data_IF_960721832941
#
_entry.id   IF_960721832941
#
_cell.length_a   1.000
_cell.length_b   1.000
_cell.length_c   1.000
_cell.angle_alpha   90.00
_cell.angle_beta   90.00
_cell.angle_gamma   90.00
#
_symmetry.space_group_name_H-M   'P 1'
#
loop_
_entity.id
_entity.type
_entity.pdbx_description
1 polymer ?
#
# COMPACT_ATOMS: atom_id res chain seq x y z
N UNK A 1 18.99 -14.65 0.55
CA UNK A 1 19.24 -13.88 2.33
C UNK A 1 17.92 -14.80 2.43
N UNK A 2 18.18 -16.60 2.61
CA UNK A 2 17.20 -17.06 2.68
C UNK A 2 16.11 -16.93 3.99
N UNK A 3 17.03 -17.02 5.31
CA UNK A 3 16.88 -16.37 6.48
C UNK A 3 15.75 -15.81 6.69
N UNK A 4 15.73 -14.34 6.35
CA UNK A 4 14.75 -13.73 6.17
C UNK A 4 13.82 -13.63 5.44
N UNK A 5 13.38 -14.79 4.55
CA UNK A 5 12.59 -15.42 3.62
C UNK A 5 11.62 -16.47 4.27
N UNK A 6 12.44 -17.29 4.78
CA UNK A 6 12.01 -18.24 6.10
C UNK A 6 11.12 -17.40 7.38
N UNK A 7 12.16 -16.34 8.17
CA UNK A 7 11.26 -15.97 8.94
C UNK A 7 9.84 -15.36 8.82
N UNK A 8 10.07 -14.55 7.51
CA UNK A 8 8.60 -13.81 6.77
C UNK A 8 7.84 -14.78 6.93
N UNK A 9 8.11 -16.32 6.00
CA UNK A 9 7.33 -17.04 5.92
C UNK A 9 6.06 -17.66 6.86
N UNK A 10 7.51 -17.93 8.03
CA UNK A 10 6.71 -18.63 9.45
C UNK A 10 5.98 -17.67 10.01
N UNK A 11 6.41 -16.41 10.26
CA UNK A 11 5.92 -15.28 10.48
C UNK A 11 4.37 -15.03 10.52
N UNK A 12 4.00 -15.35 8.83
CA UNK A 12 2.93 -15.30 8.29
C UNK A 12 2.36 -16.33 8.41
N UNK A 13 3.09 -17.95 8.40
CA UNK A 13 2.39 -19.26 8.65
C UNK A 13 1.37 -19.04 10.10
N UNK A 14 2.07 -18.14 11.09
CA UNK A 14 1.17 -18.30 12.45
C UNK A 14 0.61 -17.44 12.66
N UNK A 15 -0.46 -17.90 11.77
CA UNK A 15 -2.07 -16.91 12.30
C UNK A 15 -2.41 -15.65 12.40
N UNK A 16 -1.42 -14.53 11.97
CA UNK A 16 -1.72 -13.50 11.87
C UNK A 16 -2.54 -12.38 11.23
N UNK A 17 -3.68 -12.04 11.36
CA UNK A 17 -4.67 -10.98 10.47
C UNK A 17 -3.54 -9.69 10.19
N UNK A 18 -2.64 -9.62 10.71
CA UNK A 18 -1.61 -8.67 10.87
C UNK A 18 -0.24 -8.75 11.07
N UNK A 19 0.60 -7.87 9.68
CA UNK A 19 2.36 -8.83 9.97
C UNK A 19 2.76 -6.65 10.42
N UNK A 20 2.64 -6.16 11.22
CA UNK A 20 3.21 -5.34 11.94
C UNK A 20 4.79 -5.13 11.56
N UNK A 21 5.72 -4.22 10.66
CA UNK A 21 7.05 -4.05 10.80
C UNK A 21 7.61 -2.68 11.62
N UNK A 22 7.99 -2.30 12.82
CA UNK A 22 8.25 -1.44 13.37
C UNK A 22 9.43 -1.36 13.28
N UNK A 23 10.46 -0.89 12.22
CA UNK A 23 11.51 -0.45 11.77
C UNK A 23 12.71 0.66 11.29
N UNK A 24 12.97 1.10 11.83
CA UNK A 24 13.59 2.37 11.75
C UNK A 24 14.41 2.79 10.36
N UNK A 25 15.04 1.81 9.52
CA UNK A 25 15.37 1.51 8.49
C UNK A 25 15.09 0.50 7.32
N UNK A 26 14.07 0.19 6.46
CA UNK A 26 13.94 -0.57 5.85
C UNK A 26 15.40 -0.65 4.56
N UNK A 27 15.60 -1.72 4.33
CA UNK A 27 17.21 -1.62 3.11
C UNK A 27 15.91 -1.81 2.05
N UNK A 28 16.48 -1.77 0.62
CA UNK A 28 16.27 -2.19 -1.02
C UNK A 28 15.62 -3.45 -0.75
N UNK A 29 16.34 -4.19 -0.53
CA UNK A 29 16.32 -5.73 -0.12
C UNK A 29 14.75 -5.92 0.68
N UNK A 30 14.68 -5.80 1.95
CA UNK A 30 13.52 -5.48 2.55
C UNK A 30 12.85 -4.98 1.84
N UNK A 31 12.49 -3.85 0.84
CA UNK A 31 11.29 -3.60 -0.15
C UNK A 31 11.01 -4.38 -1.46
N UNK A 32 12.18 -5.37 -1.60
CA UNK A 32 12.03 -6.36 -2.42
C UNK A 32 11.07 -7.47 -1.93
N UNK A 33 11.50 -8.13 -1.06
CA UNK A 33 10.89 -8.80 -0.33
C UNK A 33 9.35 -8.63 0.20
N UNK A 34 8.95 -7.27 0.44
CA UNK A 34 7.87 -6.82 1.14
C UNK A 34 6.98 -6.78 -0.30
N UNK A 35 7.99 -6.32 -1.35
CA UNK A 35 6.32 -6.41 -2.73
C UNK A 35 6.05 -7.79 -3.50
N UNK A 36 7.57 -8.63 -3.39
CA UNK A 36 7.44 -10.15 -3.71
C UNK A 36 5.90 -10.66 -2.96
N UNK A 37 5.97 -10.42 -1.40
CA UNK A 37 4.97 -11.06 -0.39
C UNK A 37 3.71 -10.22 -1.29
N UNK A 38 3.47 -8.97 -1.07
CA UNK A 38 2.64 -8.55 -1.57
C UNK A 38 1.99 -9.03 -2.87
N UNK A 39 2.87 -9.10 -4.09
CA UNK A 39 2.44 -10.03 -5.64
C UNK A 39 2.14 -11.23 -5.53
N UNK A 40 2.83 -12.19 -4.72
CA UNK A 40 2.90 -13.59 -4.84
C UNK A 40 1.98 -14.28 -3.53
N UNK A 41 2.12 -13.49 -2.65
CA UNK A 41 1.58 -13.86 -1.09
C UNK A 41 -0.51 -14.03 -1.10
N UNK A 42 -0.87 -13.95 -1.99
CA UNK A 42 -2.30 -13.67 -1.93
C UNK A 42 -3.03 -14.94 -1.64
N UNK A 43 -2.28 -16.03 -2.29
CA UNK A 43 -3.05 -17.42 -1.63
C UNK A 43 -2.81 -17.73 -0.40
N UNK A 44 -2.08 -17.11 0.31
CA UNK A 44 -2.27 -17.26 1.87
C UNK A 44 -2.20 -16.11 2.86
N UNK A 45 -2.14 -15.00 2.28
CA UNK A 45 -2.41 -14.00 3.15
C UNK A 45 -3.53 -12.82 2.38
N UNK A 46 -4.80 -13.28 2.86
CA UNK A 46 -6.11 -12.19 2.68
C UNK A 46 -5.92 -11.08 2.94
N UNK A 47 -4.64 -10.47 3.79
CA UNK A 47 -4.46 -8.98 3.84
C UNK A 47 -3.06 -8.67 4.38
N UNK A 48 -2.44 -7.80 3.72
CA UNK A 48 -1.60 -7.33 3.96
C UNK A 48 -1.70 -5.98 4.72
N UNK A 49 -0.74 -5.87 5.92
CA UNK A 49 -0.92 -4.51 6.78
C UNK A 49 0.40 -3.81 7.17
N UNK A 50 0.97 -2.83 6.93
CA UNK A 50 2.10 -2.33 7.04
C UNK A 50 2.22 -1.10 7.68
N UNK A 51 3.05 -0.55 8.94
CA UNK A 51 3.41 0.59 9.43
C UNK A 51 4.33 0.97 9.13
N UNK A 52 4.59 2.45 8.85
CA UNK A 52 6.66 2.87 9.24
C UNK A 52 6.29 4.04 9.57
N UNK A 53 6.86 4.64 10.77
CA UNK A 53 7.01 5.92 11.04
C UNK A 53 8.11 6.85 10.06
N UNK A 54 8.72 5.89 9.02
CA UNK A 54 9.72 6.47 8.40
C UNK A 54 9.71 6.45 6.87
N UNK A 55 9.69 7.45 5.80
CA UNK A 55 8.77 7.65 4.75
C UNK A 55 9.58 7.35 3.41
N UNK A 56 10.67 7.64 3.62
CA UNK A 56 11.62 7.92 2.18
C UNK A 56 11.49 6.41 1.04
N UNK A 57 11.29 5.52 1.88
CA UNK A 57 11.71 3.94 1.73
C UNK A 57 10.21 3.21 1.09
N UNK A 58 9.42 4.01 1.56
CA UNK A 58 7.71 3.22 1.29
C UNK A 58 7.13 3.94 -0.07
N UNK A 59 7.67 4.98 -0.54
CA UNK A 59 7.37 5.49 -2.08
C UNK A 59 7.75 4.74 -3.37
N UNK A 60 9.22 4.08 -2.70
CA UNK A 60 9.35 2.87 -3.52
C UNK A 60 8.56 1.84 -3.76
N UNK A 61 8.11 0.84 -2.90
CA UNK A 61 7.44 0.55 -2.40
C UNK A 61 5.60 0.47 -3.44
N UNK A 62 5.43 1.85 -3.04
CA UNK A 62 4.34 2.28 -3.97
C UNK A 62 4.33 2.08 -5.30
N UNK A 63 5.67 2.86 -5.49
CA UNK A 63 5.47 2.41 -7.28
C UNK A 63 5.83 1.32 -7.73
N UNK A 64 6.22 0.27 -7.00
CA UNK A 64 6.82 -0.65 -7.37
C UNK A 64 4.96 -1.67 -7.77
N UNK A 65 4.89 -1.29 -6.64
CA UNK A 65 3.24 -2.00 -6.06
C UNK A 65 1.58 -1.10 -7.75
N UNK A 66 2.07 -0.02 -7.88
CA UNK A 66 1.67 0.81 -8.48
C UNK A 66 1.77 0.41 -10.07
N UNK A 67 2.85 0.57 -10.47
CA UNK A 67 3.45 -0.21 -11.84
C UNK A 67 3.12 -1.99 -12.05
N UNK A 68 3.35 -2.36 -11.37
CA UNK A 68 2.54 -3.73 -10.94
C UNK A 68 0.66 -3.87 -11.15
N UNK A 69 0.31 -3.26 -10.89
CA UNK A 69 -0.93 -3.17 -11.02
C UNK A 69 -1.44 -2.50 -12.53
N UNK A 70 -0.57 -1.83 -12.97
CA UNK A 70 -1.59 -0.77 -14.59
C UNK A 70 -0.44 -2.03 -15.13
N UNK A 71 0.76 -2.90 -15.46
CA UNK A 71 1.58 -3.44 -16.17
C UNK A 71 1.09 -4.58 -16.23
N UNK A 72 0.82 -5.30 -15.28
CA UNK A 72 0.55 -6.78 -15.00
C UNK A 72 -0.57 -7.30 -15.64
N UNK A 73 -0.10 -8.75 -16.28
CA UNK A 73 -1.20 -9.46 -17.13
C UNK A 73 -1.85 -10.33 -16.10
N UNK A 74 -1.20 -10.79 -14.70
CA UNK A 74 -2.19 -11.40 -14.08
C UNK A 74 -1.69 -10.73 -12.15
N UNK A 75 -2.72 -10.14 -12.16
CA UNK A 75 -3.06 -10.03 -10.36
C UNK A 75 -3.64 -10.88 -9.77
N UNK A 76 -3.49 -12.26 -10.45
CA UNK A 76 -4.66 -13.22 -9.53
C UNK A 76 -3.96 -13.48 -8.12
N UNK A 77 -2.75 -13.75 -7.97
CA UNK A 77 -1.87 -13.90 -7.04
C UNK A 77 -1.27 -13.03 -6.12
N UNK A 78 -1.70 -11.70 -6.06
CA UNK A 78 -1.54 -10.52 -5.30
C UNK A 78 -2.64 -10.40 -4.47
N UNK A 79 -2.20 -10.21 -2.91
CA UNK A 79 -2.96 -9.73 -2.01
C UNK A 79 -4.56 -9.15 -2.17
N UNK A 80 -5.10 -9.46 -1.70
CA UNK A 80 -6.73 -8.74 -1.89
C UNK A 80 -6.96 -6.91 -1.24
N UNK A 81 -6.36 -7.62 -0.04
CA UNK A 81 -6.42 -6.40 0.62
C UNK A 81 -4.74 -5.49 1.22
N UNK A 82 -4.39 -4.68 1.08
CA UNK A 82 -2.97 -4.22 1.33
C UNK A 82 -3.05 -2.74 2.05
N UNK A 83 -2.97 -2.79 2.97
CA UNK A 83 -2.97 -1.36 3.92
C UNK A 83 -1.61 -0.80 4.29
N UNK A 84 -1.11 0.42 4.00
CA UNK A 84 -0.23 0.53 4.07
C UNK A 84 -0.12 2.34 5.07
N UNK A 85 0.28 2.44 6.39
CA UNK A 85 -0.11 3.25 6.92
C UNK A 85 1.52 4.01 7.51
N UNK A 86 1.59 5.53 7.06
CA UNK A 86 2.59 6.26 7.05
C UNK A 86 2.21 7.69 7.23
N UNK A 87 3.64 8.15 7.94
CA UNK A 87 3.85 9.31 8.79
C UNK A 87 4.60 10.71 7.52
N UNK A 88 4.18 10.93 6.57
CA UNK A 88 5.10 12.10 5.95
C UNK A 88 4.05 12.85 5.28
N UNK A 89 4.71 14.38 4.46
CA UNK A 89 4.23 14.79 3.97
C UNK A 89 4.66 14.85 2.29
N UNK A 90 4.43 13.31 1.51
CA UNK A 90 5.05 13.24 0.39
C UNK A 90 3.63 13.62 -0.62
N UNK A 91 3.95 14.26 -1.53
CA UNK A 91 3.35 14.85 -2.70
C UNK A 91 3.32 13.51 -3.17
N UNK A 92 1.63 12.08 -2.56
CA UNK A 92 1.49 11.32 -3.21
C UNK A 92 0.98 11.89 -4.55
N UNK A 93 1.53 11.54 -5.23
CA UNK A 93 1.25 11.85 -7.02
C UNK A 93 0.41 10.75 -7.65
N UNK A 94 -0.61 10.35 -7.69
CA UNK A 94 -1.40 9.31 -8.08
C UNK A 94 -0.65 9.77 -9.78
N UNK A 95 -0.76 8.64 -10.41
CA UNK A 95 -0.47 8.60 -12.37
C UNK A 95 -1.95 9.25 -12.61
N UNK A 96 -1.66 10.15 -14.07
CA UNK A 96 -2.39 10.76 -14.55
C UNK A 96 -3.74 9.90 -14.86
N UNK A 97 -3.21 8.72 -14.75
CA UNK A 97 -4.06 7.36 -15.11
C UNK A 97 -5.24 6.96 -13.84
N UNK A 98 -5.22 7.46 -12.62
CA UNK A 98 -5.86 7.47 -11.53
C UNK A 98 -7.21 8.08 -11.83
N UNK A 99 -8.39 7.64 -11.83
CA UNK A 99 -9.62 8.57 -12.41
C UNK A 99 -9.86 8.79 -10.47
N UNK A 100 -9.83 10.52 -9.83
CA UNK A 100 -10.63 10.82 -8.69
C UNK A 100 -12.09 9.74 -9.00
N UNK A 101 -12.81 9.41 -7.57
CA UNK A 101 -14.03 9.18 -7.87
C UNK A 101 -14.30 9.46 -6.80
N UNK A 102 -14.09 10.23 -6.05
CA UNK A 102 -14.42 10.31 -4.46
C UNK A 102 -13.44 11.27 -3.52
N UNK A 103 -13.93 12.76 -3.51
CA UNK A 103 -12.99 13.27 -2.11
C UNK A 103 -14.56 13.47 -0.71
N UNK A 104 -13.86 13.22 0.18
CA UNK A 104 -14.54 13.53 1.44
C UNK A 104 -13.71 13.96 2.56
N UNK A 105 -14.02 14.97 3.00
CA UNK A 105 -13.79 15.67 3.71
C UNK A 105 -14.41 15.32 5.64
N UNK A 106 -13.87 15.03 6.57
CA UNK A 106 -14.67 14.53 7.98
C UNK A 106 -13.50 15.34 8.87
N UNK A 107 -14.31 16.51 9.40
CA UNK A 107 -13.63 17.35 10.24
C UNK A 107 -12.12 17.82 10.24
N UNK A 108 -11.12 17.10 10.61
CA UNK A 108 -10.05 17.32 10.27
C UNK A 108 -8.96 15.99 9.27
N UNK A 109 -9.56 15.20 9.10
CA UNK A 109 -9.36 14.45 7.80
C UNK A 109 -9.78 14.17 6.29
N UNK A 110 -8.99 14.10 5.61
CA UNK A 110 -9.44 14.35 3.83
C UNK A 110 -9.04 13.01 3.59
N UNK A 111 -10.17 12.63 3.35
CA UNK A 111 -10.30 11.47 2.37
C UNK A 111 -10.43 11.04 0.72
N UNK A 112 -9.03 11.01 0.43
CA UNK A 112 -9.71 10.65 -1.74
C UNK A 112 -9.70 9.19 -1.64
N UNK A 113 -10.74 8.78 -2.86
CA UNK A 113 -10.77 7.76 -3.10
C UNK A 113 -10.49 7.91 -4.89
N UNK A 114 -9.85 6.56 -5.36
CA UNK A 114 -9.55 6.89 -6.46
C UNK A 114 -9.72 4.57 -7.15
N UNK A 115 -9.90 4.94 -8.62
CA UNK A 115 -10.44 3.57 -9.13
C UNK A 115 -9.30 3.45 -9.99
N UNK A 116 -8.73 2.41 -10.44
CA UNK A 116 -7.60 2.11 -11.27
C UNK A 116 -7.75 0.77 -11.83
N UNK A 117 -8.30 1.05 -13.31
CA UNK A 117 -8.61 -0.11 -14.13
C UNK A 117 -6.98 -0.95 -14.66
N UNK A 118 -6.86 -2.16 -14.77
CA UNK A 118 -5.70 -2.87 -15.29
C UNK A 118 -5.87 -2.40 -16.91
N UNK A 119 -5.05 -2.52 -17.47
CA UNK A 119 -4.70 -2.12 -18.96
C UNK A 119 -4.61 -3.12 -19.90
N UNK A 120 -4.55 -4.19 -19.48
CA UNK A 120 -4.71 -5.46 -19.87
C UNK A 120 -6.16 -6.28 -19.71
N UNK A 121 -6.49 -6.03 -18.38
CA UNK A 121 -7.82 -6.59 -17.73
C UNK A 121 -8.45 -5.85 -17.02
N UNK A 122 -9.57 -4.79 -18.16
CA UNK A 122 -10.65 -3.43 -17.66
C UNK A 122 -11.30 -4.41 -16.31
N UNK A 123 -11.96 -5.52 -16.17
CA UNK A 123 -13.03 -6.10 -15.23
C UNK A 123 -11.92 -6.03 -14.34
N UNK A 124 -10.63 -5.82 -13.77
CA UNK A 124 -10.02 -6.53 -12.28
C UNK A 124 -9.70 -4.91 -12.37
N UNK A 125 -10.49 -4.53 -11.49
CA UNK A 125 -10.46 -2.85 -10.56
C UNK A 125 -9.91 -2.72 -9.16
N UNK A 126 -8.95 -2.01 -8.96
CA UNK A 126 -8.57 -1.88 -7.88
C UNK A 126 -9.00 -0.27 -7.31
N UNK A 127 -9.26 -0.23 -5.61
CA UNK A 127 -10.08 1.07 -5.13
C UNK A 127 -8.87 1.21 -4.38
N UNK A 128 -8.23 2.54 -4.25
CA UNK A 128 -7.09 3.19 -3.49
C UNK A 128 -7.59 3.97 -2.80
N UNK A 129 -7.68 4.45 -1.39
CA UNK A 129 -8.16 5.59 -0.35
C UNK A 129 -6.84 6.03 0.29
N UNK A 130 -6.77 6.71 -0.12
CA UNK A 130 -5.66 7.88 0.79
C UNK A 130 -6.44 8.80 1.63
N UNK A 131 -5.98 9.03 3.00
CA UNK A 131 -6.70 10.05 4.16
C UNK A 131 -5.35 10.36 4.92
N UNK A 132 -5.91 11.61 4.32
CA UNK A 132 -4.86 12.96 5.17
C UNK A 132 -5.26 13.76 5.91
N UNK A 133 -4.59 12.79 6.81
CA UNK A 133 -4.70 14.29 8.48
C UNK A 133 -4.67 15.61 8.26
N UNK A 134 -5.39 16.74 8.27
CA UNK A 134 -5.07 18.03 8.09
C UNK A 134 -4.74 18.65 9.32
N UNK A 135 -3.95 18.81 9.87
CA UNK A 135 -3.18 19.54 11.24
C UNK A 135 -3.19 21.03 11.05
N UNK A 136 -4.00 21.63 11.54
CA UNK A 136 -3.58 23.01 11.44
C UNK A 136 -2.55 23.44 12.97
N UNK A 137 -1.13 23.11 12.35
CA UNK A 137 -0.31 23.87 13.64
C UNK A 137 0.40 24.70 13.05
N UNK A 138 0.54 25.97 13.99
CA UNK A 138 1.47 27.14 14.22
C UNK A 138 3.07 26.81 13.85
N UNK A 139 3.31 25.18 13.64
CA UNK A 139 4.57 25.13 13.31
C UNK A 139 4.90 24.36 11.94
N UNK A 140 3.68 24.31 10.67
CA UNK A 140 4.04 23.57 10.10
C UNK A 140 3.12 22.34 10.02
N UNK A 141 2.40 21.62 8.38
CA UNK A 141 1.59 20.93 8.46
C UNK A 141 2.24 19.34 8.98
N UNK A 142 1.79 18.64 9.64
CA UNK A 142 2.66 17.31 10.34
C UNK A 142 0.69 16.10 9.55
N UNK A 143 1.01 15.94 8.40
CA UNK A 143 -0.37 15.23 7.78
C UNK A 143 0.21 13.80 8.17
N UNK A 144 -0.55 12.56 8.56
CA UNK A 144 -0.34 11.29 8.54
C UNK A 144 -1.40 10.69 7.44
N UNK A 145 -0.82 9.74 6.96
CA UNK A 145 -1.15 9.56 5.49
C UNK A 145 -1.25 7.81 5.98
N UNK A 146 -2.79 7.51 5.78
CA UNK A 146 -2.84 5.65 5.57
C UNK A 146 -3.69 5.90 3.87
N UNK A 147 -2.74 4.79 3.34
CA UNK A 147 -2.74 4.01 2.26
C UNK A 147 -3.85 2.99 2.30
N UNK A 148 -4.63 2.80 1.45
CA UNK A 148 -5.73 1.36 1.55
C UNK A 148 -5.90 1.00 0.10
N UNK A 149 -5.30 -0.02 -0.64
CA UNK A 149 -5.34 -0.52 -1.47
C UNK A 149 -6.41 -1.75 -1.53
N UNK A 150 -7.40 -1.97 -2.02
CA UNK A 150 -8.16 -3.29 -2.58
C UNK A 150 -8.41 -3.50 -3.58
N UNK A 151 -8.32 -4.58 -3.92
CA UNK A 151 -8.17 -6.13 -5.29
C UNK A 151 -9.75 -5.65 -5.35
N UNK A 152 -10.71 -5.38 -6.46
CA UNK A 152 -11.94 -5.52 -6.45
C UNK A 152 -12.10 -6.51 -7.63
N UNK A 153 -12.34 -7.85 -7.36
CA UNK A 153 -12.57 -8.98 -8.54
C UNK A 153 -13.80 -8.47 -8.73
N UNK A 154 -14.56 -7.69 -9.94
CA UNK A 154 -16.13 -8.27 -10.60
C UNK A 154 -16.47 -9.40 -11.22
#
# INVERSE_FOLDING_TARGET
>A
MIILRCWFEHLFKCAFEYTGFDNDDISEQQINILFDIIINGGRKLPQFYFKSNKCFKLSRLYDLIFEHITTSTNCSKMVPVILLEYISNSNFKLSKKAKNVEIKKLKVVKYTKYKISNIHNPKVKFSFCNAERVVHTNFGMNSNFKFKIRIMKV
#
